data_IF_374223418206
#
_entry.id   IF_374223418206
#
_cell.length_a   1.000
_cell.length_b   1.000
_cell.length_c   1.000
_cell.angle_alpha   90.00
_cell.angle_beta   90.00
_cell.angle_gamma   90.00
#
_symmetry.space_group_name_H-M   'P 1'
#
loop_
_entity.id
_entity.type
_entity.pdbx_description
1 polymer ?
#
# COMPACT_ATOMS: atom_id res chain seq x y z
N UNK A 1 3.71 -7.60 -23.44
CA UNK A 1 3.59 -7.12 -22.71
C UNK A 1 3.23 -7.70 -20.98
N UNK A 2 3.73 -7.67 -20.12
CA UNK A 2 3.81 -8.72 -19.12
C UNK A 2 2.78 -7.90 -18.51
N UNK A 3 2.15 -8.53 -17.51
CA UNK A 3 1.21 -7.77 -16.44
C UNK A 3 1.94 -7.17 -15.33
N UNK A 4 1.19 -5.54 -14.83
CA UNK A 4 2.20 -5.04 -13.66
C UNK A 4 1.65 -6.13 -12.79
N UNK A 5 3.45 -6.32 -11.81
CA UNK A 5 3.16 -7.34 -10.53
C UNK A 5 3.66 -6.63 -9.67
N UNK A 6 2.92 -6.83 -8.37
CA UNK A 6 3.76 -6.14 -7.12
C UNK A 6 4.16 -7.08 -6.70
N UNK A 7 5.63 -7.32 -6.95
CA UNK A 7 6.43 -8.25 -5.53
C UNK A 7 6.51 -8.33 -4.58
N UNK A 8 7.08 -9.50 -3.72
CA UNK A 8 6.58 -9.18 -2.08
C UNK A 8 7.64 -8.49 -1.71
N UNK A 9 8.97 -8.29 -2.36
CA UNK A 9 9.76 -7.05 -1.80
C UNK A 9 9.12 -5.93 -1.66
N UNK A 10 8.47 -5.43 -2.60
CA UNK A 10 7.86 -4.47 -3.03
C UNK A 10 7.56 -3.73 -1.68
N UNK A 11 6.01 -4.85 -0.75
CA UNK A 11 5.62 -4.88 0.14
C UNK A 11 6.31 -4.89 1.46
N UNK A 12 7.53 -5.25 1.41
CA UNK A 12 8.85 -4.95 2.28
C UNK A 12 9.54 -4.04 2.60
N UNK A 13 9.65 -2.98 1.45
CA UNK A 13 9.49 -1.61 0.99
C UNK A 13 9.09 -1.01 1.40
N UNK A 14 7.65 -0.39 0.80
CA UNK A 14 6.91 -0.12 1.66
C UNK A 14 6.64 0.00 2.96
N UNK A 15 6.87 -0.55 3.98
CA UNK A 15 6.57 -1.15 5.48
C UNK A 15 7.75 -0.17 5.75
N UNK A 16 8.90 -0.75 5.36
CA UNK A 16 10.10 0.17 5.36
C UNK A 16 9.66 2.03 5.59
N UNK A 17 9.36 2.67 4.18
CA UNK A 17 9.19 3.54 4.32
C UNK A 17 7.99 3.82 5.62
N UNK A 18 6.86 3.73 5.52
CA UNK A 18 6.06 3.47 6.57
C UNK A 18 6.58 3.51 8.25
N UNK A 19 7.24 2.47 8.59
CA UNK A 19 8.14 3.07 9.76
C UNK A 19 9.02 4.30 9.56
N UNK A 20 9.27 4.83 8.68
CA UNK A 20 10.68 5.30 8.88
C UNK A 20 10.20 6.82 8.62
N UNK A 21 8.64 7.16 8.08
CA UNK A 21 7.69 7.78 8.61
C UNK A 21 7.03 8.06 9.43
N UNK A 22 6.90 7.06 10.79
CA UNK A 22 6.53 6.91 11.80
C UNK A 22 5.24 6.98 11.56
N UNK A 23 4.67 6.13 10.80
CA UNK A 23 3.07 6.13 10.47
C UNK A 23 2.77 4.50 10.87
N UNK A 24 1.94 4.30 11.85
CA UNK A 24 1.25 3.26 12.32
C UNK A 24 0.70 2.54 11.45
N UNK A 25 1.44 1.94 10.47
CA UNK A 25 0.56 1.23 9.11
C UNK A 25 1.20 0.19 8.59
N UNK A 26 0.36 -0.95 8.25
CA UNK A 26 1.62 -1.92 7.72
C UNK A 26 0.57 -2.85 6.26
N UNK A 27 1.42 -2.82 5.48
CA UNK A 27 0.81 -2.99 4.27
C UNK A 27 0.50 -4.13 4.09
N UNK A 28 -0.35 -5.17 3.50
CA UNK A 28 -0.13 -6.74 3.36
C UNK A 28 -0.92 -6.41 1.65
N UNK A 29 -0.48 -7.86 1.56
CA UNK A 29 -0.75 -8.51 -0.08
C UNK A 29 -1.37 -9.36 0.15
N UNK A 30 -2.13 -10.18 -1.03
CA UNK A 30 -2.88 -11.50 -1.11
C UNK A 30 -2.81 -11.73 -2.33
N UNK A 31 -1.88 -12.89 -2.74
CA UNK A 31 -2.27 -13.46 -4.23
C UNK A 31 -2.95 -14.91 -4.05
N UNK A 32 -4.05 -14.38 -5.43
CA UNK A 32 -4.55 -15.67 -5.01
C UNK A 32 -5.33 -15.72 -6.55
N UNK A 33 -5.00 -17.01 -7.31
CA UNK A 33 -6.23 -17.32 -8.20
C UNK A 33 -5.43 -16.13 -9.45
N UNK A 34 -4.13 -15.52 -9.37
CA UNK A 34 -3.74 -14.71 -10.68
C UNK A 34 -4.38 -13.35 -10.18
N UNK A 35 -4.69 -12.85 -8.69
CA UNK A 35 -5.35 -11.41 -8.44
C UNK A 35 -4.45 -11.42 -7.14
N UNK A 36 -4.51 -9.69 -7.44
CA UNK A 36 -3.54 -9.69 -6.05
C UNK A 36 -4.31 -8.58 -5.31
N UNK A 37 -4.29 -8.39 -4.23
CA UNK A 37 -5.05 -7.63 -3.56
C UNK A 37 -4.57 -6.92 -2.20
N UNK A 38 -4.46 -6.05 -1.91
CA UNK A 38 -3.78 -4.99 -0.77
C UNK A 38 -4.84 -4.37 -0.04
N UNK A 39 -4.23 -4.66 1.23
CA UNK A 39 -4.92 -4.21 2.49
C UNK A 39 -3.87 -3.58 3.52
N UNK A 40 -4.58 -1.87 4.04
CA UNK A 40 -3.45 -1.48 4.95
C UNK A 40 -4.14 -1.85 6.36
N UNK A 41 -3.14 -2.27 7.58
CA UNK A 41 -3.60 -2.63 8.89
C UNK A 41 -3.28 -1.58 9.92
N UNK A 42 -4.06 -0.45 10.39
CA UNK A 42 -4.06 0.26 11.53
C UNK A 42 -3.04 -0.69 12.69
N UNK A 43 -1.54 0.05 12.89
CA UNK A 43 -1.48 -0.58 14.09
C UNK A 43 -1.51 -0.01 15.46
N UNK A 44 -2.13 0.98 15.66
CA UNK A 44 -3.07 1.43 16.97
C UNK A 44 -3.69 2.66 16.20
N UNK A 45 -4.59 2.04 17.05
CA UNK A 45 -5.74 3.18 16.64
C UNK A 45 -5.59 4.74 17.15
N UNK A 46 -4.98 5.51 18.25
CA UNK A 46 -4.68 6.22 18.12
C UNK A 46 -3.73 7.17 17.06
N UNK A 47 -2.84 6.68 17.01
CA UNK A 47 -1.80 7.29 16.17
C UNK A 47 -1.93 6.96 14.81
N UNK A 48 -2.82 6.35 14.39
CA UNK A 48 -3.33 6.14 12.61
C UNK A 48 -4.49 7.72 12.26
N UNK A 49 -4.97 8.17 13.56
CA UNK A 49 -5.82 9.12 13.09
C UNK A 49 -5.70 10.15 12.71
N UNK A 50 -5.62 10.95 11.35
CA UNK A 50 -5.11 12.37 10.85
C UNK A 50 -3.83 12.06 10.24
N UNK A 51 -3.46 10.57 10.02
CA UNK A 51 -2.53 10.30 9.07
C UNK A 51 -2.93 9.50 7.88
N UNK A 52 -4.36 9.18 7.67
CA UNK A 52 -4.43 8.25 6.34
C UNK A 52 -4.15 8.42 4.96
N UNK A 53 -4.28 10.11 4.74
CA UNK A 53 -4.01 10.66 3.65
C UNK A 53 -2.17 10.81 3.28
N UNK A 54 -1.73 10.83 4.46
CA UNK A 54 0.06 11.08 4.21
C UNK A 54 0.44 9.52 4.36
N UNK A 55 -0.28 8.50 4.74
CA UNK A 55 -0.03 7.05 4.47
C UNK A 55 -0.44 6.67 3.46
N UNK A 56 -1.63 7.11 2.60
CA UNK A 56 -2.11 6.82 1.12
C UNK A 56 -0.61 7.33 0.33
N UNK A 57 -0.49 8.88 0.33
CA UNK A 57 0.53 9.28 -0.48
C UNK A 57 1.72 8.56 -0.35
N UNK A 58 2.22 8.07 0.63
CA UNK A 58 3.68 6.95 0.34
C UNK A 58 3.45 6.02 -0.63
N UNK A 59 2.61 5.46 -0.15
CA UNK A 59 2.02 4.51 -0.92
C UNK A 59 1.86 4.31 -2.34
N UNK A 60 1.27 5.58 -2.62
CA UNK A 60 1.11 5.91 -4.54
C UNK A 60 2.21 6.25 -4.43
N UNK A 61 2.98 6.92 -3.86
CA UNK A 61 4.18 7.85 -4.40
C UNK A 61 5.20 6.78 -4.65
N UNK A 62 5.51 5.47 -4.28
CA UNK A 62 6.42 4.47 -3.98
C UNK A 62 6.23 3.77 -5.62
N UNK A 63 4.56 3.06 -5.55
CA UNK A 63 4.41 2.63 -6.52
C UNK A 63 4.47 3.18 -8.15
N UNK A 64 4.02 4.55 -7.96
CA UNK A 64 4.42 5.76 -9.39
C UNK A 64 5.94 6.01 -9.47
N UNK A 65 6.60 5.35 -8.79
CA UNK A 65 8.12 5.43 -8.95
C UNK A 65 8.59 3.68 -9.94
N UNK A 66 7.85 3.26 -9.46
CA UNK A 66 8.14 1.52 -10.48
C UNK A 66 6.88 1.89 -11.23
N UNK A 67 6.50 2.67 -11.69
CA UNK A 67 5.51 2.69 -12.98
C UNK A 67 4.16 2.25 -12.48
N UNK A 68 3.30 2.33 -11.91
CA UNK A 68 2.38 1.53 -10.82
C UNK A 68 1.49 2.38 -10.36
N UNK A 69 0.64 1.94 -10.89
CA UNK A 69 -0.64 3.24 -10.60
C UNK A 69 -1.56 2.33 -9.62
N UNK A 70 -1.98 2.66 -8.62
CA UNK A 70 -3.41 2.03 -7.68
C UNK A 70 -4.17 3.35 -7.09
N UNK A 71 -5.31 2.46 -7.03
CA UNK A 71 -6.81 3.22 -6.81
C UNK A 71 -6.76 2.62 -5.29
N UNK A 72 -6.48 3.33 -4.42
CA UNK A 72 -7.74 3.48 -3.37
C UNK A 72 -9.24 3.12 -3.25
N UNK A 73 -9.98 2.37 -2.04
CA UNK A 73 -11.36 1.80 -3.00
C UNK A 73 -11.35 2.52 -0.93
N UNK A 74 -13.13 2.52 -1.32
CA UNK A 74 -14.15 3.16 -0.02
C UNK A 74 -13.15 2.66 1.04
N UNK A 75 -13.06 3.72 2.26
CA UNK A 75 -12.42 3.23 3.36
C UNK A 75 -10.84 3.64 3.36
N UNK A 76 -10.32 3.69 2.24
CA UNK A 76 -8.82 4.07 2.33
C UNK A 76 -8.21 3.39 2.41
N UNK A 77 -8.37 1.69 3.46
CA UNK A 77 -7.43 0.94 3.61
C UNK A 77 -7.16 -0.49 2.81
N UNK A 78 -8.11 -0.15 1.58
CA UNK A 78 -7.61 -1.45 0.25
C UNK A 78 -7.03 -0.53 -0.84
N UNK A 79 -6.61 -0.95 -1.81
CA UNK A 79 -6.70 -0.34 -2.90
C UNK A 79 -6.01 -2.02 -3.89
N UNK A 80 -6.45 -1.35 -5.05
CA UNK A 80 -6.12 -2.23 -6.36
C UNK A 80 -4.98 -1.10 -7.25
N UNK A 81 -4.38 -2.13 -8.13
CA UNK A 81 -3.13 -1.79 -9.27
C UNK A 81 -3.96 -1.76 -10.66
N UNK A 82 -3.99 -0.09 -11.13
CA UNK A 82 -4.61 0.40 -12.11
C UNK A 82 -4.19 -0.32 -13.20
N UNK A 83 -4.11 -1.31 -14.36
CA UNK A 83 -3.15 -1.64 -15.39
C UNK A 83 -3.52 -0.78 -16.31
#
# INVERSE_FOLDING_TARGET
>A
MGRIIVIYNDIIEVNHLLEEKDLSFKLHMRDACGSQSFWIEPMSSCSCEGHYEEMQSVIAEYFAGRGISVQFLEGGLTFVIIQ
#
